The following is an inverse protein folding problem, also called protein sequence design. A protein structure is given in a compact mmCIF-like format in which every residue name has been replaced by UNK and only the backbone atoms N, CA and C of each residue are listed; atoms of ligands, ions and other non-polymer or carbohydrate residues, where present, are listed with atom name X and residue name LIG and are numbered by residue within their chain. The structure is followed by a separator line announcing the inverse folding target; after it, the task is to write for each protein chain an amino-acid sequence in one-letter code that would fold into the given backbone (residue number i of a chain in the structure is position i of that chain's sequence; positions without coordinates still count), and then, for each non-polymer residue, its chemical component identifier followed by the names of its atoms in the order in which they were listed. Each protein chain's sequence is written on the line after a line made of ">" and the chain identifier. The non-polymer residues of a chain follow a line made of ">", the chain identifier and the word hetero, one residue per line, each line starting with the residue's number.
data_IF_200576021319
#
_entry.id   IF_200576021319
#
_cell.length_a   1.000
_cell.length_b   1.000
_cell.length_c   1.000
_cell.angle_alpha   90.00
_cell.angle_beta   90.00
_cell.angle_gamma   90.00
#
_symmetry.space_group_name_H-M   'P 1'
#
loop_
_entity.id
_entity.type
_entity.pdbx_description
1 polymer ?
#
# COMPACT_ATOMS: atom_id res chain seq x y z
N UNK A 1 -17.86 -2.02 6.95
CA UNK A 1 -17.38 -3.24 5.16
C UNK A 1 -17.66 -2.84 4.18
N UNK A 2 -18.59 -2.46 3.25
CA UNK A 2 -19.14 -2.02 2.07
C UNK A 2 -18.35 -0.48 1.38
N UNK A 3 -17.65 0.61 2.39
CA UNK A 3 -17.00 1.47 2.26
C UNK A 3 -15.41 1.24 2.30
N UNK A 4 -15.24 0.32 3.06
CA UNK A 4 -13.96 -0.02 3.41
C UNK A 4 -13.00 -0.85 2.36
N UNK A 5 -14.16 -1.92 1.59
CA UNK A 5 -13.71 -2.69 0.67
C UNK A 5 -13.57 -0.96 -0.72
N UNK A 6 -14.47 -0.36 -0.92
CA UNK A 6 -14.37 0.32 -1.92
C UNK A 6 -13.24 1.29 -2.08
N UNK A 7 -12.77 1.74 -0.46
CA UNK A 7 -11.39 2.30 -0.12
C UNK A 7 -10.37 1.79 -0.74
N UNK A 8 -10.21 0.54 -0.24
CA UNK A 8 -9.18 -0.47 -0.51
C UNK A 8 -8.76 -1.16 -1.84
N UNK A 9 -9.88 -1.40 -2.76
CA UNK A 9 -9.36 -0.96 -4.44
C UNK A 9 -8.92 0.36 -5.15
N UNK A 10 -9.68 0.99 -4.80
CA UNK A 10 -9.58 2.46 -5.06
C UNK A 10 -7.75 2.88 -4.56
N UNK A 11 -7.60 2.28 -3.55
CA UNK A 11 -6.17 2.83 -3.15
C UNK A 11 -5.03 1.19 -3.78
N UNK A 12 -5.39 0.33 -4.44
CA UNK A 12 -4.91 -0.30 -4.98
C UNK A 12 -4.97 -0.37 -6.16
N UNK A 13 -5.89 0.56 -7.20
CA UNK A 13 -5.63 0.73 -8.43
C UNK A 13 -4.96 2.24 -8.58
N UNK A 14 -5.27 2.98 -8.14
CA UNK A 14 -4.51 3.99 -8.24
C UNK A 14 -2.88 3.78 -7.86
N UNK A 15 -2.64 3.19 -6.85
CA UNK A 15 -1.35 2.54 -6.95
C UNK A 15 -0.71 1.93 -8.28
N UNK A 16 -1.26 1.04 -8.73
CA UNK A 16 -1.05 -0.03 -9.67
C UNK A 16 -0.79 1.27 -11.03
N UNK A 17 -1.95 1.91 -10.90
CA UNK A 17 -2.40 2.93 -12.59
C UNK A 17 -0.83 3.85 -12.09
N UNK A 18 -0.65 4.49 -11.45
CA UNK A 18 0.53 5.27 -10.95
C UNK A 18 1.87 5.21 -11.57
N UNK A 19 2.12 3.55 -11.32
CA UNK A 19 3.38 3.38 -11.35
C UNK A 19 3.45 2.82 -12.83
N UNK A 20 2.10 2.32 -13.46
CA UNK A 20 1.94 1.78 -14.70
C UNK A 20 2.22 3.30 -15.67
N UNK A 21 1.31 4.36 -14.80
CA UNK A 21 2.16 5.64 -16.01
C UNK A 21 2.89 6.47 -15.58
N UNK A 22 3.62 6.33 -14.68
CA UNK A 22 5.29 6.56 -14.07
C UNK A 22 6.03 6.13 -15.52
N UNK A 23 6.09 4.49 -15.80
CA UNK A 23 7.41 3.81 -16.59
C UNK A 23 6.87 3.09 -17.51
N UNK A 24 5.61 3.52 -18.19
CA UNK A 24 5.14 3.40 -19.60
C UNK A 24 5.74 3.87 -20.57
N UNK A 25 6.11 2.55 -21.49
CA UNK A 25 7.38 2.68 -22.74
C UNK A 25 8.62 2.67 -22.13
N UNK A 26 9.04 2.96 -20.94
CA UNK A 26 10.50 2.42 -20.52
C UNK A 26 10.49 0.99 -20.21
N UNK A 27 11.75 0.24 -20.91
CA UNK A 27 12.36 -0.72 -20.85
C UNK A 27 12.75 -1.08 -19.39
N UNK A 28 12.44 0.02 -18.54
CA UNK A 28 12.70 -0.25 -17.04
C UNK A 28 11.22 -0.50 -16.18
N UNK A 29 10.51 -0.76 -17.13
CA UNK A 29 9.04 -0.88 -16.63
C UNK A 29 8.77 -1.99 -15.65
N UNK A 30 9.12 -2.98 -16.07
CA UNK A 30 9.33 -4.32 -15.11
C UNK A 30 10.07 -4.34 -13.63
N UNK A 31 11.45 -3.99 -13.96
CA UNK A 31 12.21 -4.03 -12.92
C UNK A 31 11.36 -2.64 -11.46
N UNK A 32 11.19 -1.47 -12.22
CA UNK A 32 10.58 -0.37 -11.49
C UNK A 32 9.27 -0.48 -10.84
N UNK A 33 8.73 -1.09 -11.59
CA UNK A 33 6.82 -0.93 -11.03
C UNK A 33 6.73 -1.94 -10.81
N UNK A 34 7.47 -3.15 -10.30
CA UNK A 34 6.76 -4.56 -9.74
C UNK A 34 6.21 -4.83 -8.55
N UNK A 35 6.78 -4.25 -7.76
CA UNK A 35 6.34 -4.24 -6.18
C UNK A 35 5.28 -3.84 -6.07
N UNK A 36 5.16 -2.18 -6.64
CA UNK A 36 3.88 -1.42 -6.40
C UNK A 36 2.91 -2.01 -7.50
N UNK A 37 2.68 -2.56 -8.20
CA UNK A 37 2.08 -2.80 -8.80
C UNK A 37 1.60 -4.20 -8.85
N UNK A 38 2.52 -5.11 -8.08
CA UNK A 38 2.01 -6.20 -7.61
C UNK A 38 0.94 -6.18 -5.96
N UNK A 39 1.78 -5.14 -5.28
CA UNK A 39 0.77 -4.44 -4.05
C UNK A 39 -0.54 -3.97 -4.38
N UNK A 40 -0.56 -3.23 -5.14
CA UNK A 40 -1.91 -2.34 -5.54
C UNK A 40 -2.86 -3.55 -6.14
N UNK A 41 -2.11 -4.37 -6.85
CA UNK A 41 -3.05 -5.88 -7.70
C UNK A 41 -3.93 -6.72 -6.09
N UNK A 42 -2.68 -6.75 -5.00
CA UNK A 42 -3.02 -7.73 -4.21
C UNK A 42 -4.58 -6.65 -3.27
N UNK A 43 -4.31 -5.62 -3.28
CA UNK A 43 -5.44 -4.73 -2.64
C UNK A 43 -6.64 -4.55 -2.86
N UNK A 44 -6.77 -4.31 -4.48
CA UNK A 44 -7.67 -4.49 -5.44
C UNK A 44 -8.20 -6.30 -5.19
N UNK A 45 -7.42 -7.33 -5.33
CA UNK A 45 -7.86 -8.18 -5.61
C UNK A 45 -8.51 -8.98 -4.21
N UNK A 46 -7.94 -8.39 -2.61
CA UNK A 46 -8.17 -8.59 -1.15
C UNK A 46 -9.53 -7.66 -0.97
N UNK A 47 -10.09 -6.73 -2.07
CA UNK A 47 -11.30 -6.10 -1.95
C UNK A 47 -12.26 -6.34 -2.95
N UNK A 48 -12.44 -7.50 -3.83
CA UNK A 48 -13.15 -7.76 -4.95
C UNK A 48 -13.33 -9.27 -4.16
N UNK A 49 -12.40 -10.05 -3.67
CA UNK A 49 -12.59 -11.39 -3.06
C UNK A 49 -12.89 -11.47 -1.46
N UNK A 50 -12.88 -9.73 -0.35
CA UNK A 50 -13.64 -10.05 0.92
C UNK A 50 -14.12 -11.21 1.30
N UNK A 51 -15.46 -11.18 0.29
CA UNK A 51 -16.50 -12.34 0.49
C UNK A 51 -15.91 -14.02 1.11
N UNK A 52 -14.82 -14.26 0.07
CA UNK A 52 -14.16 -15.72 0.02
C UNK A 52 -12.71 -15.54 0.99
N UNK A 53 -11.74 -14.25 1.12
CA UNK A 53 -10.66 -14.12 1.81
C UNK A 53 -10.87 -13.81 3.41
N UNK A 54 -12.16 -13.01 3.37
CA UNK A 54 -12.51 -12.57 5.07
C UNK A 54 -11.59 -11.34 5.35
N UNK A 55 -12.04 -11.03 6.70
CA UNK A 55 -10.58 -9.61 6.87
C UNK A 55 -9.36 -10.27 7.05
N UNK A 56 -9.03 -11.14 6.94
CA UNK A 56 -7.53 -11.91 6.97
C UNK A 56 -7.07 -11.38 5.67
N UNK A 57 -7.88 -11.69 4.55
CA UNK A 57 -6.75 -11.15 3.31
C UNK A 57 -6.73 -9.51 3.24
N UNK A 58 -7.82 -8.39 3.72
CA UNK A 58 -7.60 -7.42 3.90
C UNK A 58 -6.16 -7.26 4.50
N UNK A 59 -6.21 -7.74 5.82
CA UNK A 59 -5.34 -7.37 6.51
C UNK A 59 -3.61 -7.96 5.86
N UNK A 60 -3.86 -8.73 4.97
CA UNK A 60 -2.96 -9.14 4.74
C UNK A 60 -2.44 -8.33 3.46
N UNK A 61 -3.00 -7.65 2.72
CA UNK A 61 -2.48 -6.98 1.49
C UNK A 61 -2.75 -5.69 2.54
N UNK A 62 -3.62 -5.17 2.91
CA UNK A 62 -2.56 -3.76 3.93
C UNK A 62 -1.53 -4.02 4.49
N UNK A 63 -1.07 -5.07 4.89
CA UNK A 63 0.22 -5.38 5.96
C UNK A 63 1.30 -5.44 4.65
N UNK A 64 0.88 -5.74 3.75
CA UNK A 64 1.93 -5.83 2.15
C UNK A 64 2.26 -4.56 1.59
N UNK A 65 1.38 -3.44 1.80
CA UNK A 65 1.77 -1.86 1.57
C UNK A 65 1.77 -1.35 2.53
N UNK A 66 2.38 -2.10 3.80
CA UNK A 66 2.86 -1.27 4.54
C UNK A 66 4.30 -1.28 5.26
N UNK A 67 4.65 -3.03 4.44
CA UNK A 67 5.80 -2.98 3.97
C UNK A 67 6.57 -2.64 2.81
N UNK A 68 6.00 -2.08 1.81
CA UNK A 68 6.22 -1.45 0.66
C UNK A 68 6.45 -0.16 1.17
N UNK A 69 5.51 0.73 1.54
CA UNK A 69 5.89 2.09 2.34
C UNK A 69 7.17 2.02 3.41
N UNK A 70 7.32 1.22 3.78
CA UNK A 70 8.51 1.33 4.76
C UNK A 70 9.93 1.09 3.86
N UNK A 71 9.84 0.20 2.67
CA UNK A 71 10.88 -0.37 1.78
C UNK A 71 11.21 1.35 1.28
N UNK A 72 10.23 2.09 0.74
CA UNK A 72 10.32 3.12 0.26
C UNK A 72 10.86 4.48 1.16
N UNK A 73 10.28 4.36 2.03
CA UNK A 73 10.64 5.61 3.61
C UNK A 73 12.03 5.44 4.02
N UNK A 74 12.42 4.18 4.44
CA UNK A 74 13.78 4.18 5.00
C UNK A 74 14.85 4.93 4.29
N UNK A 75 15.00 4.57 2.57
CA UNK A 75 16.50 4.67 1.76
C UNK A 75 15.61 6.80 1.48
N UNK A 76 14.76 6.65 1.58
CA UNK A 76 14.28 8.41 1.54
C UNK A 76 14.59 9.15 3.11
N UNK A 77 14.23 8.50 3.89
CA UNK A 77 15.31 9.61 5.39
C UNK A 77 16.62 9.01 5.29
N UNK A 78 17.11 8.10 5.25
CA UNK A 78 18.49 8.15 4.84
C UNK A 78 18.98 8.98 3.73
N UNK A 79 18.65 9.46 2.69
CA UNK A 79 18.98 10.26 1.52
C UNK A 79 18.76 11.35 2.24
N UNK A 80 17.89 11.84 3.25
CA UNK A 80 17.19 13.36 3.89
C UNK A 80 18.55 13.33 5.11
N UNK A 81 19.26 12.45 5.71
CA UNK A 81 19.52 12.71 6.70
C UNK A 81 21.21 13.03 6.06
N UNK A 82 21.35 11.72 5.54
CA UNK A 82 23.27 11.71 5.00
C UNK A 82 23.06 12.01 4.07
N UNK A 83 22.41 12.10 2.77
CA UNK A 83 22.86 12.37 1.34
C UNK A 83 22.67 13.67 0.86
N UNK A 84 23.30 14.06 -0.17
CA UNK A 84 23.32 15.13 -0.89
C UNK A 84 21.82 15.60 -1.20
N UNK A 85 21.58 17.10 -0.87
CA UNK A 85 20.53 18.05 -0.76
C UNK A 85 19.56 17.51 -2.09
N UNK A 86 18.38 16.96 -1.89
CA UNK A 86 17.70 17.05 -3.21
C UNK A 86 16.39 17.73 -3.10
N UNK A 87 15.62 18.52 -3.64
CA UNK A 87 14.78 19.70 -3.43
C UNK A 87 13.33 18.49 -3.14
N UNK A 88 12.98 17.64 -3.40
CA UNK A 88 11.87 16.82 -3.71
C UNK A 88 12.11 15.31 -2.53
N UNK A 89 13.16 15.40 -1.83
CA UNK A 89 13.28 14.55 -0.80
C UNK A 89 12.14 14.33 0.22
N UNK A 90 12.01 15.67 0.91
CA UNK A 90 11.35 16.28 2.19
C UNK A 90 10.10 16.22 1.48
N UNK A 91 9.24 16.39 0.57
CA UNK A 91 8.10 16.23 0.46
C UNK A 91 7.45 15.07 0.15
N UNK A 92 8.23 14.25 -0.34
CA UNK A 92 8.32 12.27 -0.77
C UNK A 92 8.25 12.02 0.69
N UNK A 93 9.70 12.10 1.65
CA UNK A 93 9.09 11.92 2.89
C UNK A 93 8.04 11.83 3.57
N UNK A 94 7.34 12.91 3.42
CA UNK A 94 5.96 13.89 4.15
C UNK A 94 4.94 12.48 3.42
N UNK A 95 4.96 12.27 2.17
CA UNK A 95 4.17 11.91 1.65
C UNK A 95 3.95 10.21 2.15
N UNK A 96 4.99 9.40 2.01
CA UNK A 96 5.18 8.52 2.31
C UNK A 96 5.14 7.80 3.80
N UNK A 97 5.41 8.71 5.00
CA UNK A 97 4.80 8.56 6.03
C UNK A 97 3.44 8.50 6.25
N UNK A 98 2.53 9.52 5.57
CA UNK A 98 0.96 9.95 5.52
C UNK A 98 0.27 8.71 4.82
N UNK A 99 0.82 7.92 3.99
CA UNK A 99 0.40 6.89 3.29
C UNK A 99 0.92 5.44 4.19
N UNK A 100 2.20 5.73 4.87
CA UNK A 100 2.63 4.60 5.94
C UNK A 100 1.29 4.42 6.80
N UNK A 101 0.90 5.54 7.47
CA UNK A 101 0.22 5.62 8.78
C UNK A 101 -1.33 5.29 8.19
N UNK A 102 -1.93 5.77 6.75
CA UNK A 102 -3.49 5.59 6.67
C UNK A 102 -2.84 3.55 6.21
N UNK A 103 -2.00 2.96 6.07
CA UNK A 103 -1.68 1.75 5.77
C UNK A 103 -2.09 0.86 7.03
N UNK A 104 -1.07 1.70 7.94
CA UNK A 104 -1.37 1.03 9.71
C UNK A 104 -2.85 0.75 10.15
N UNK A 105 -3.47 2.49 9.94
CA UNK A 105 -4.94 2.65 10.23
C UNK A 105 -5.90 1.61 9.69
N UNK A 106 -5.59 1.16 7.82
CA UNK A 106 -6.29 0.18 8.03
C UNK A 106 -6.29 -1.23 8.07
N UNK A 107 -5.01 -1.16 8.41
CA UNK A 107 -4.84 -2.79 8.67
C UNK A 107 -5.00 -3.32 10.18
N UNK A 108 -4.90 -2.41 11.22
CA UNK A 108 -5.49 -2.39 12.37
C UNK A 108 -6.83 -2.55 12.23
N UNK A 109 -7.89 -1.69 11.21
CA UNK A 109 -9.20 -1.90 11.18
C UNK A 109 -9.58 -3.50 10.85
N UNK A 110 -8.76 -3.77 9.36
CA UNK A 110 -8.60 -4.51 9.12
C UNK A 110 -8.61 -6.47 9.97
N UNK A 111 -7.74 -5.83 10.82
CA UNK A 111 -7.46 -6.89 12.12
C UNK A 111 -8.75 -7.08 13.28
N UNK A 112 -9.13 -6.13 13.60
CA UNK A 112 -10.30 -5.40 14.54
C UNK A 112 -11.58 -6.20 13.98
N UNK A 113 -11.66 -6.33 12.29
CA UNK A 113 -12.78 -6.80 12.16
C UNK A 113 -12.54 -8.12 12.35
N UNK A 114 -11.42 -8.88 11.84
CA UNK A 114 -11.50 -10.49 11.89
C UNK A 114 -11.24 -11.32 13.51
N UNK A 115 -11.03 -10.43 14.51
CA UNK A 115 -11.05 -10.60 16.23
C UNK A 115 -12.37 -10.59 15.77
N UNK A 116 -13.19 -9.63 16.06
CA UNK A 116 -15.03 -9.02 16.16
C UNK A 116 -15.50 -10.83 15.63
N UNK A 117 -15.35 -11.24 14.20
CA UNK A 117 -15.81 -12.19 13.32
C UNK A 117 -15.04 -13.50 14.27
N UNK A 118 -14.41 -13.82 14.54
CA UNK A 118 -13.72 -14.78 15.88
C UNK A 118 -14.71 -14.88 16.97
N UNK A 119 -15.07 -13.56 17.59
CA UNK A 119 -15.25 -13.93 19.18
C UNK A 119 -17.42 -14.34 18.74
N UNK A 120 -18.23 -13.84 17.64
CA UNK A 120 -19.08 -14.18 17.57
C UNK A 120 -19.70 -15.28 17.07
N UNK A 121 -18.71 -16.52 17.02
CA UNK A 121 -18.85 -18.01 16.61
C UNK A 121 -18.13 -18.34 17.68
#
# INVERSE_FOLDING_TARGET
>A
MKRFRIITFAAGTLLAASELARWWGSPRLVPLAFDEVLIGAALAFAALATRRLGPGGLAAAWGAFCGLMLSLLVPTLDHLLNGPPKPSAGFYGVVLTAMLALGVAALAHALTLGREGRRAR
#
